data_IF_397178450793
#
_entry.id   IF_397178450793
#
_cell.length_a   1.000
_cell.length_b   1.000
_cell.length_c   1.000
_cell.angle_alpha   90.00
_cell.angle_beta   90.00
_cell.angle_gamma   90.00
#
_symmetry.space_group_name_H-M   'P 1'
#
loop_
_entity.id
_entity.type
_entity.pdbx_description
1 polymer ?
#
# COMPACT_ATOMS: atom_id res chain seq x y z
N UNK A 1 2.94 26.32 34.40
CA UNK A 1 3.40 26.69 33.24
C UNK A 1 2.31 25.75 32.52
N UNK A 2 0.88 26.04 31.81
CA UNK A 2 0.26 25.25 30.97
C UNK A 2 1.03 25.12 29.53
N UNK A 3 0.70 23.56 29.15
CA UNK A 3 1.59 23.26 28.25
C UNK A 3 1.77 23.61 26.29
N UNK A 4 2.36 24.95 26.42
CA UNK A 4 2.06 25.33 24.87
C UNK A 4 1.49 23.92 23.66
N UNK A 5 2.02 23.33 24.09
CA UNK A 5 2.05 21.90 23.37
C UNK A 5 0.77 21.83 23.47
N UNK A 6 -0.30 22.07 24.18
CA UNK A 6 -1.67 20.85 24.54
C UNK A 6 -2.32 21.73 23.41
N UNK A 7 -2.76 22.95 23.94
CA UNK A 7 -2.93 24.04 22.58
C UNK A 7 -2.80 24.02 21.35
N UNK A 8 -1.74 23.53 20.58
CA UNK A 8 -1.34 23.30 19.39
C UNK A 8 -1.94 21.82 19.00
N UNK A 9 -1.64 20.58 19.88
CA UNK A 9 -2.44 19.61 19.37
C UNK A 9 -3.98 19.62 19.14
N UNK A 10 -4.90 20.79 19.98
CA UNK A 10 -6.35 21.07 20.40
C UNK A 10 -6.82 21.47 18.65
N UNK A 11 -5.71 22.78 18.48
CA UNK A 11 -5.82 23.45 17.74
C UNK A 11 -5.79 22.40 16.13
N UNK A 12 -4.85 21.21 15.60
CA UNK A 12 -4.55 21.23 14.65
C UNK A 12 -5.78 19.66 14.49
N UNK A 13 -6.16 19.43 15.65
CA UNK A 13 -7.97 18.38 15.59
C UNK A 13 -9.10 19.13 15.35
N UNK A 14 -8.95 20.36 15.80
CA UNK A 14 -10.23 20.94 15.67
C UNK A 14 -9.99 21.78 14.12
N UNK A 15 -8.87 21.73 13.31
CA UNK A 15 -8.96 22.36 11.97
C UNK A 15 -9.12 21.31 11.06
N UNK A 16 -9.17 19.67 11.51
CA UNK A 16 -8.92 18.16 10.82
C UNK A 16 -10.90 18.18 10.79
N UNK A 17 -11.06 18.38 12.15
CA UNK A 17 -12.73 18.25 11.98
C UNK A 17 -13.82 19.36 11.18
N UNK A 18 -13.20 20.35 11.34
CA UNK A 18 -13.66 21.32 10.56
C UNK A 18 -13.57 21.42 8.25
N UNK A 19 -12.13 21.26 8.39
CA UNK A 19 -11.33 21.15 6.61
C UNK A 19 -11.03 19.51 6.31
N UNK A 20 -10.95 18.98 7.08
CA UNK A 20 -10.70 17.27 6.84
C UNK A 20 -9.10 17.83 6.52
N UNK A 21 -8.67 16.71 5.74
CA UNK A 21 -6.91 16.76 5.48
C UNK A 21 -6.37 17.86 4.29
N UNK A 22 -7.60 18.36 3.53
CA UNK A 22 -7.88 19.23 1.98
C UNK A 22 -6.93 20.27 2.79
N UNK A 23 -5.64 20.93 1.89
CA UNK A 23 -4.90 21.65 2.71
C UNK A 23 -3.93 21.60 3.35
N UNK A 24 -4.10 20.41 4.32
CA UNK A 24 -2.93 19.89 5.67
C UNK A 24 -1.75 19.97 4.35
N UNK A 25 -0.17 20.38 4.60
CA UNK A 25 0.94 19.74 4.40
C UNK A 25 1.23 18.55 4.95
N UNK A 26 1.99 17.83 4.12
CA UNK A 26 2.68 16.71 4.73
C UNK A 26 3.17 16.37 5.69
N UNK A 27 3.76 17.24 6.33
CA UNK A 27 4.70 17.28 7.83
C UNK A 27 2.99 17.21 8.95
N UNK A 28 2.02 18.23 8.84
CA UNK A 28 1.00 18.10 9.64
C UNK A 28 0.00 16.88 9.75
N UNK A 29 -0.47 16.54 8.50
CA UNK A 29 -0.63 15.00 8.50
C UNK A 29 0.37 14.02 9.84
N UNK A 30 1.28 14.23 9.38
CA UNK A 30 2.18 12.99 9.99
C UNK A 30 1.87 13.54 11.44
N UNK A 31 2.08 14.82 11.85
CA UNK A 31 2.05 15.37 13.04
C UNK A 31 0.68 15.06 13.88
N UNK A 32 -0.54 14.57 12.71
CA UNK A 32 -1.94 13.95 13.75
C UNK A 32 -2.00 13.02 14.43
N UNK A 33 -1.23 12.12 12.98
CA UNK A 33 -1.18 10.25 13.32
C UNK A 33 -0.35 10.09 14.60
N UNK A 34 0.92 10.52 14.68
CA UNK A 34 1.62 11.06 15.59
C UNK A 34 1.35 11.27 17.10
N UNK A 35 0.40 12.05 17.35
CA UNK A 35 -0.79 12.35 18.42
C UNK A 35 -0.97 10.98 19.51
N UNK A 36 -0.99 10.05 18.90
CA UNK A 36 -1.91 8.77 19.32
C UNK A 36 -0.35 8.02 19.83
N UNK A 37 0.39 7.95 18.69
CA UNK A 37 2.04 7.14 19.17
C UNK A 37 2.87 7.90 20.31
N UNK A 38 2.70 9.00 20.40
CA UNK A 38 3.68 9.80 20.87
C UNK A 38 3.01 10.88 22.03
N UNK A 39 2.36 10.80 22.67
CA UNK A 39 1.63 11.68 23.55
C UNK A 39 2.37 12.72 24.48
N UNK A 40 3.68 12.63 24.25
CA UNK A 40 4.10 13.76 25.37
C UNK A 40 5.48 14.08 24.79
N UNK A 41 5.66 14.32 23.53
CA UNK A 41 6.47 15.12 22.86
C UNK A 41 6.11 16.12 21.52
N UNK A 42 7.30 16.84 20.95
CA UNK A 42 7.17 17.24 19.88
C UNK A 42 6.75 16.81 19.35
N UNK A 43 5.75 16.35 18.82
CA UNK A 43 5.52 15.91 17.10
C UNK A 43 6.14 16.33 15.85
N UNK A 44 5.57 17.72 15.87
CA UNK A 44 6.11 18.60 14.61
C UNK A 44 7.60 18.39 14.33
N UNK A 45 8.59 18.81 15.49
CA UNK A 45 9.33 18.39 15.22
C UNK A 45 9.91 16.87 14.07
N UNK A 46 9.10 16.02 14.72
CA UNK A 46 9.15 14.42 14.55
C UNK A 46 9.15 14.09 12.99
N UNK A 47 7.75 14.52 12.61
CA UNK A 47 7.17 14.94 11.59
C UNK A 47 8.29 15.64 10.03
N UNK A 48 8.82 16.73 10.67
CA UNK A 48 9.59 17.57 10.02
C UNK A 48 10.80 16.30 9.54
N UNK A 49 11.43 15.72 10.32
CA UNK A 49 12.57 14.64 10.40
C UNK A 49 12.10 13.49 9.58
N UNK A 50 10.93 13.37 9.60
CA UNK A 50 10.36 11.68 8.81
C UNK A 50 10.63 12.39 7.19
N UNK A 51 9.68 13.20 6.84
CA UNK A 51 9.70 14.66 5.43
C UNK A 51 11.10 14.45 5.12
N UNK A 52 11.76 14.74 6.24
CA UNK A 52 13.34 15.27 5.23
C UNK A 52 13.81 13.87 5.02
N UNK A 53 13.77 13.22 5.29
CA UNK A 53 14.34 11.72 5.81
C UNK A 53 13.96 10.68 4.81
N UNK A 54 12.61 10.80 4.60
CA UNK A 54 11.71 9.65 3.33
C UNK A 54 11.09 10.83 2.43
N UNK A 55 11.59 12.34 1.95
CA UNK A 55 10.93 12.77 1.28
C UNK A 55 9.49 13.46 1.09
N UNK A 56 8.50 12.55 1.39
CA UNK A 56 6.96 12.44 1.34
C UNK A 56 6.27 11.97 2.53
N UNK A 57 5.24 12.19 2.42
CA UNK A 57 4.26 11.55 2.88
C UNK A 57 4.00 9.66 2.93
N UNK A 58 4.11 9.97 1.18
CA UNK A 58 4.06 8.53 0.82
C UNK A 58 4.90 7.58 1.20
N UNK A 59 6.19 8.15 1.27
CA UNK A 59 7.91 7.91 1.97
C UNK A 59 7.99 7.38 3.16
N UNK A 60 7.22 8.26 3.79
CA UNK A 60 7.25 7.73 5.31
C UNK A 60 6.24 6.30 5.32
N UNK A 61 4.86 6.51 5.31
CA UNK A 61 3.98 5.94 4.84
C UNK A 61 4.29 4.34 4.44
N UNK A 62 5.00 4.13 3.51
CA UNK A 62 5.67 3.10 3.04
C UNK A 62 7.01 2.55 3.84
N UNK A 63 7.72 3.56 4.03
CA UNK A 63 9.02 2.80 4.59
C UNK A 63 8.89 1.74 5.81
N UNK A 64 9.66 0.95 5.71
CA UNK A 64 9.74 -0.50 6.56
C UNK A 64 9.54 0.14 8.42
N UNK A 65 8.76 -0.34 9.36
CA UNK A 65 8.70 0.05 10.70
C UNK A 65 10.18 0.08 10.87
N UNK A 66 11.45 -0.74 10.44
CA UNK A 66 12.29 -0.95 11.40
C UNK A 66 13.33 0.28 11.15
N UNK A 67 13.03 0.87 9.80
CA UNK A 67 13.54 2.87 9.31
C UNK A 67 12.72 3.39 9.95
N UNK A 68 11.65 3.68 9.78
CA UNK A 68 10.97 4.61 10.64
C UNK A 68 11.64 4.91 12.41
N UNK A 69 11.93 3.84 12.58
CA UNK A 69 12.38 3.46 13.95
C UNK A 69 13.76 3.91 14.40
N UNK A 70 14.54 3.90 13.22
CA UNK A 70 16.07 4.26 13.28
C UNK A 70 15.65 6.02 13.25
N UNK A 71 14.79 7.00 13.04
CA UNK A 71 14.34 8.24 13.35
C UNK A 71 14.55 8.13 14.78
N UNK A 72 15.27 9.60 15.39
CA UNK A 72 15.43 9.95 16.63
C UNK A 72 14.08 10.32 16.72
N UNK A 73 13.57 9.46 17.95
CA UNK A 73 12.51 10.11 18.82
C UNK A 73 10.98 9.44 18.50
N UNK A 74 11.15 8.61 17.49
CA UNK A 74 10.39 7.53 16.66
C UNK A 74 10.39 6.40 17.36
N UNK A 75 9.59 5.74 18.40
CA UNK A 75 9.93 3.98 18.62
C UNK A 75 9.21 3.56 17.72
N UNK A 76 9.16 1.77 17.96
CA UNK A 76 8.63 1.17 16.94
C UNK A 76 7.50 1.01 17.08
N UNK A 77 7.01 2.07 18.19
CA UNK A 77 5.37 1.42 18.18
C UNK A 77 4.78 2.49 17.12
N UNK A 78 5.74 4.07 17.65
CA UNK A 78 5.08 4.92 16.62
C UNK A 78 5.40 4.51 15.03
N UNK A 79 6.40 3.90 14.87
CA UNK A 79 6.66 3.15 13.46
C UNK A 79 5.90 2.22 12.76
N UNK A 80 5.54 1.43 13.32
CA UNK A 80 4.33 0.31 12.96
C UNK A 80 2.96 1.08 13.08
N UNK A 81 2.55 1.80 13.72
CA UNK A 81 1.62 2.89 13.78
C UNK A 81 1.37 3.21 12.32
N UNK A 82 2.54 4.56 11.85
CA UNK A 82 2.58 5.29 10.44
C UNK A 82 2.32 3.98 9.77
N UNK A 83 3.00 3.24 9.48
CA UNK A 83 3.10 1.94 8.40
C UNK A 83 1.72 1.34 7.88
N UNK A 84 1.18 1.05 9.28
CA UNK A 84 -0.27 0.37 9.71
C UNK A 84 -1.18 1.27 8.87
N UNK A 85 -1.20 2.31 8.72
CA UNK A 85 -2.35 3.61 8.11
C UNK A 85 -2.22 3.54 6.21
N UNK A 86 -0.80 3.07 5.83
CA UNK A 86 -0.94 2.65 4.61
C UNK A 86 -1.63 1.03 4.32
N UNK A 87 -1.06 0.34 5.26
CA UNK A 87 -1.65 -1.08 4.99
C UNK A 87 -3.28 -1.10 4.91
N UNK A 88 -3.88 -0.16 5.76
CA UNK A 88 -5.42 -0.27 6.34
C UNK A 88 -5.70 0.61 4.86
N UNK A 89 -4.98 1.86 4.56
CA UNK A 89 -5.71 2.37 3.11
C UNK A 89 -5.41 1.53 2.11
N UNK A 90 -4.47 0.28 1.55
CA UNK A 90 -4.53 -0.61 0.75
C UNK A 90 -5.72 -1.69 0.99
N UNK A 91 -6.08 -2.08 2.34
CA UNK A 91 -7.72 -2.68 2.55
C UNK A 91 -8.26 -2.07 1.95
N UNK A 92 -8.77 -1.00 2.65
CA UNK A 92 -9.97 0.00 2.62
C UNK A 92 -10.21 -0.28 1.50
N UNK A 93 -9.05 0.15 0.40
CA UNK A 93 -9.94 0.20 -1.22
C UNK A 93 -10.21 -0.95 -1.62
N UNK A 94 -9.19 -1.77 -1.62
CA UNK A 94 -9.15 -3.37 -1.94
C UNK A 94 -11.03 -3.70 -1.59
N UNK A 95 -11.31 -3.34 -0.50
CA UNK A 95 -12.73 -3.89 0.24
C UNK A 95 -13.80 -2.81 -0.30
N UNK A 96 -13.82 -2.17 -0.80
CA UNK A 96 -14.55 -0.98 -0.99
C UNK A 96 -14.93 -0.97 -2.76
N UNK A 97 -14.14 -2.06 -3.36
CA UNK A 97 -14.56 -2.13 -4.27
C UNK A 97 -16.21 -2.70 -4.68
N UNK A 98 -16.87 -2.67 -5.80
CA UNK A 98 -18.24 -3.30 -5.60
C UNK A 98 -18.07 -4.49 -5.86
N UNK A 99 -18.66 -5.85 -5.99
CA UNK A 99 -18.89 -7.09 -5.94
C UNK A 99 -19.17 -7.07 -7.39
N UNK A 100 -18.76 -8.28 -7.92
CA UNK A 100 -19.51 -8.54 -9.28
C UNK A 100 -20.77 -8.97 -9.38
N UNK A 101 -21.41 -8.64 -10.24
CA UNK A 101 -22.47 -9.28 -10.79
C UNK A 101 -22.24 -11.17 -11.17
N UNK A 102 -23.77 -11.63 -10.86
CA UNK A 102 -23.64 -13.15 -11.10
C UNK A 102 -23.48 -12.84 -12.64
N UNK A 103 -23.85 -12.50 -13.06
CA UNK A 103 -23.77 -11.83 -14.80
C UNK A 103 -22.90 -11.15 -15.67
N UNK A 104 -21.81 -11.07 -14.81
CA UNK A 104 -20.71 -10.33 -15.02
C UNK A 104 -20.20 -11.05 -16.14
N UNK A 105 -19.86 -10.04 -17.66
CA UNK A 105 -18.73 -10.48 -18.68
C UNK A 105 -17.78 -9.78 -18.12
N UNK A 106 -16.68 -10.94 -19.38
CA UNK A 106 -15.36 -11.26 -19.43
C UNK A 106 -14.59 -10.07 -19.05
N UNK A 107 -15.02 -9.22 -19.75
CA UNK A 107 -14.83 -7.45 -19.42
C UNK A 107 -14.91 -6.22 -18.01
N UNK A 108 -16.13 -7.31 -17.58
CA UNK A 108 -16.48 -6.63 -16.46
C UNK A 108 -15.27 -7.33 -15.09
N UNK A 109 -15.04 -8.36 -15.23
CA UNK A 109 -14.36 -8.94 -14.40
C UNK A 109 -12.56 -8.60 -14.76
N UNK A 110 -12.53 -8.76 -15.78
CA UNK A 110 -11.07 -7.85 -16.04
C UNK A 110 -10.98 -6.74 -15.47
N UNK A 111 -11.67 -5.78 -15.75
CA UNK A 111 -12.17 -4.26 -14.62
C UNK A 111 -11.68 -4.55 -13.38
N UNK A 112 -12.69 -5.38 -13.00
CA UNK A 112 -12.68 -5.69 -11.27
C UNK A 112 -11.32 -6.25 -10.77
N UNK A 113 -10.82 -6.99 -11.30
CA UNK A 113 -9.65 -7.80 -11.15
C UNK A 113 -8.68 -6.27 -11.03
N UNK A 114 -8.67 -5.49 -12.15
CA UNK A 114 -7.65 -4.72 -12.32
C UNK A 114 -8.01 -3.57 -11.32
N UNK A 115 -8.94 -2.81 -10.99
CA UNK A 115 -9.10 -2.12 -10.07
C UNK A 115 -8.67 -2.51 -8.47
N UNK A 116 -8.94 -3.51 -8.29
CA UNK A 116 -8.37 -4.33 -6.84
C UNK A 116 -7.23 -4.70 -6.70
N UNK A 117 -6.39 -4.98 -7.64
CA UNK A 117 -4.69 -5.17 -7.49
C UNK A 117 -4.01 -4.04 -7.85
N UNK A 118 -4.72 -2.88 -8.90
CA UNK A 118 -4.11 -1.98 -8.63
C UNK A 118 -4.42 -1.05 -7.39
N UNK A 119 -4.89 -1.56 -6.64
CA UNK A 119 -5.37 -1.17 -5.09
C UNK A 119 -4.58 -1.61 -4.16
N UNK A 120 -4.45 -3.11 -4.47
CA UNK A 120 -3.34 -3.79 -3.98
C UNK A 120 -2.01 -3.51 -4.05
N UNK A 121 -1.42 -2.92 -5.03
CA UNK A 121 -0.27 -2.40 -5.23
C UNK A 121 0.17 -0.88 -5.11
N UNK A 122 -0.98 -0.06 -4.54
CA UNK A 122 -0.88 1.32 -4.33
C UNK A 122 0.35 1.68 -3.48
N UNK A 123 1.15 2.43 -3.78
CA UNK A 123 2.47 2.67 -2.97
C UNK A 123 3.42 1.67 -2.54
N UNK A 124 3.31 0.54 -2.91
CA UNK A 124 4.36 -0.31 -2.70
C UNK A 124 5.86 -0.06 -3.28
N UNK A 125 6.88 0.46 -2.60
CA UNK A 125 7.96 0.93 -2.94
C UNK A 125 8.80 -0.23 -3.77
N UNK A 126 8.62 -1.62 -3.76
CA UNK A 126 9.03 -2.71 -4.86
C UNK A 126 8.22 -3.38 -5.95
N UNK A 127 8.65 -3.48 -7.01
CA UNK A 127 7.82 -4.81 -7.52
C UNK A 127 7.44 -6.27 -7.07
N UNK A 128 6.07 -6.35 -7.41
CA UNK A 128 5.71 -7.16 -6.38
C UNK A 128 4.65 -7.78 -7.60
N UNK A 129 4.35 -9.22 -8.05
CA UNK A 129 4.03 -9.76 -8.38
C UNK A 129 2.98 -10.82 -7.80
N UNK A 130 1.70 -10.68 -8.08
CA UNK A 130 0.41 -11.07 -7.58
C UNK A 130 -0.27 -12.25 -8.59
N UNK A 131 -0.45 -13.17 -8.11
CA UNK A 131 -1.74 -14.26 -8.95
C UNK A 131 -3.00 -14.13 -8.24
N UNK A 132 -3.51 -14.49 -8.98
CA UNK A 132 -5.24 -14.13 -8.79
C UNK A 132 -5.62 -15.59 -9.06
N UNK A 133 -6.16 -16.73 -8.54
CA UNK A 133 -6.40 -17.97 -8.79
C UNK A 133 -8.31 -18.12 -8.90
N UNK A 134 -8.38 -18.37 -10.06
CA UNK A 134 -10.10 -18.55 -10.37
C UNK A 134 -10.83 -19.70 -10.53
N UNK A 135 -11.88 -19.36 -10.30
CA UNK A 135 -12.50 -20.56 -10.69
C UNK A 135 -12.85 -21.24 -11.94
N UNK A 136 -14.00 -21.82 -12.37
CA UNK A 136 -14.68 -22.36 -13.86
C UNK A 136 -15.53 -20.80 -13.83
N UNK A 137 -16.19 -19.91 -12.71
CA UNK A 137 -17.60 -18.76 -13.52
C UNK A 137 -16.43 -17.61 -13.04
N UNK A 138 -14.85 -17.46 -13.25
CA UNK A 138 -13.83 -16.35 -13.00
C UNK A 138 -13.75 -16.11 -11.86
N UNK A 139 -14.64 -16.39 -10.68
CA UNK A 139 -14.32 -15.93 -9.59
C UNK A 139 -13.17 -16.09 -8.52
N UNK A 140 -12.85 -15.52 -7.62
CA UNK A 140 -11.80 -15.09 -6.91
C UNK A 140 -12.27 -16.45 -6.07
N UNK A 141 -10.95 -17.40 -5.74
CA UNK A 141 -10.71 -18.40 -5.02
C UNK A 141 -9.95 -17.74 -4.24
N UNK A 142 -8.51 -17.37 -4.92
CA UNK A 142 -7.49 -16.64 -3.73
C UNK A 142 -6.90 -15.41 -4.44
N UNK A 143 -6.03 -14.61 -3.77
CA UNK A 143 -5.18 -13.52 -4.15
C UNK A 143 -3.89 -13.69 -3.24
N UNK A 144 -2.62 -14.30 -4.59
CA UNK A 144 -1.56 -14.45 -3.78
C UNK A 144 0.17 -13.50 -4.01
N UNK A 145 0.71 -13.22 -3.26
CA UNK A 145 1.83 -12.40 -3.40
C UNK A 145 2.90 -13.31 -3.58
N UNK A 146 3.63 -14.06 -4.77
CA UNK A 146 4.58 -14.43 -5.20
C UNK A 146 5.85 -14.03 -5.03
N UNK A 147 6.12 -12.66 -5.33
CA UNK A 147 7.20 -12.49 -5.35
C UNK A 147 7.24 -10.86 -5.13
N UNK A 148 8.20 -10.30 -4.57
CA UNK A 148 8.61 -8.77 -4.23
C UNK A 148 10.12 -8.86 -4.27
N UNK A 149 10.42 -7.85 -4.83
CA UNK A 149 11.99 -7.17 -5.23
C UNK A 149 12.58 -6.83 -6.35
N UNK A 150 13.30 -6.69 -6.49
CA UNK A 150 13.95 -5.74 -7.27
C UNK A 150 13.93 -5.85 -8.83
N UNK A 151 14.02 -4.87 -9.84
CA UNK A 151 13.31 -4.27 -11.05
C UNK A 151 14.12 -5.24 -12.25
N UNK A 152 14.74 -5.69 -12.04
CA UNK A 152 15.87 -6.28 -12.94
C UNK A 152 15.95 -7.75 -12.64
N UNK A 153 14.62 -8.84 -12.35
CA UNK A 153 14.90 -9.97 -11.49
C UNK A 153 13.23 -10.50 -12.23
N UNK A 154 13.54 -9.99 -13.50
CA UNK A 154 11.72 -10.87 -13.68
C UNK A 154 12.27 -12.39 -14.85
N UNK A 155 12.58 -13.47 -14.14
CA UNK A 155 12.08 -14.48 -14.46
C UNK A 155 10.50 -14.64 -14.14
N UNK A 156 9.66 -15.02 -14.44
CA UNK A 156 8.01 -15.41 -13.56
C UNK A 156 8.25 -16.26 -13.04
N UNK A 157 8.49 -17.08 -11.85
CA UNK A 157 8.67 -17.85 -10.53
C UNK A 157 7.75 -18.89 -11.55
N UNK A 158 7.93 -19.33 -12.49
CA UNK A 158 6.64 -20.72 -13.21
C UNK A 158 6.72 -21.17 -12.39
N UNK A 159 7.39 -22.04 -11.32
CA UNK A 159 7.32 -23.21 -10.67
C UNK A 159 6.14 -22.66 -9.64
N UNK A 160 6.41 -21.56 -8.87
CA UNK A 160 5.78 -21.31 -7.77
C UNK A 160 4.41 -21.08 -8.15
N UNK A 161 4.44 -20.07 -9.56
CA UNK A 161 2.78 -19.73 -9.68
C UNK A 161 1.79 -20.94 -10.09
N UNK A 162 2.80 -22.06 -10.87
CA UNK A 162 2.00 -23.73 -11.27
C UNK A 162 1.75 -24.33 -9.47
N UNK A 163 2.45 -24.48 -8.61
CA UNK A 163 2.58 -24.67 -7.55
C UNK A 163 1.65 -24.30 -6.46
N UNK A 164 1.23 -22.87 -6.56
CA UNK A 164 -0.12 -21.94 -6.32
C UNK A 164 -1.00 -22.23 -6.36
N UNK A 165 -1.58 -22.17 -8.16
CA UNK A 165 -2.55 -22.49 -8.50
C UNK A 165 -3.26 -24.43 -8.88
N UNK A 166 -2.15 -24.85 -8.24
CA UNK A 166 -2.82 -26.76 -8.22
C UNK A 166 -2.85 -26.48 -7.18
N UNK A 167 -2.32 -25.85 -6.02
CA UNK A 167 -3.05 -26.01 -4.37
C UNK A 167 -3.77 -25.22 -4.01
N UNK A 168 -4.37 -24.50 -5.23
CA UNK A 168 -6.22 -23.97 -4.98
C UNK A 168 -6.86 -24.65 -6.09
N UNK A 169 -6.41 -25.56 -6.86
CA UNK A 169 -7.02 -26.14 -7.85
C UNK A 169 -7.70 -25.14 -8.94
N UNK A 170 -7.42 -24.39 -8.99
CA UNK A 170 -7.55 -23.01 -10.37
C UNK A 170 -7.30 -23.47 -11.41
N UNK A 171 -8.69 -23.70 -12.29
CA UNK A 171 -9.01 -23.67 -13.71
C UNK A 171 -7.95 -22.83 -14.61
N UNK A 172 -8.06 -21.30 -13.91
CA UNK A 172 -7.56 -20.00 -14.77
C UNK A 172 -6.80 -19.64 -13.33
N UNK A 173 -5.74 -18.46 -13.97
CA UNK A 173 -5.13 -17.65 -13.21
C UNK A 173 -4.83 -16.15 -13.94
N UNK A 174 -4.76 -15.07 -13.25
CA UNK A 174 -4.58 -13.87 -13.30
C UNK A 174 -3.36 -13.23 -12.49
N UNK A 175 -2.06 -13.06 -13.82
CA UNK A 175 -1.15 -11.93 -13.39
C UNK A 175 -0.82 -10.65 -12.80
N UNK A 176 -0.62 -10.43 -12.11
CA UNK A 176 -0.03 -9.00 -12.51
C UNK A 176 0.65 -8.33 -11.51
N UNK A 177 1.93 -7.39 -12.12
CA UNK A 177 2.73 -6.47 -11.07
C UNK A 177 2.47 -5.31 -11.49
N UNK A 178 3.19 -4.47 -10.41
CA UNK A 178 3.40 -2.91 -10.43
C UNK A 178 5.11 -2.72 -10.82
N UNK A 179 4.40 -1.30 -11.52
CA UNK A 179 6.27 -0.44 -12.14
C UNK A 179 6.35 0.58 -10.83
N UNK A 180 6.72 -0.01 -9.44
CA UNK A 180 6.56 1.80 -8.55
C UNK A 180 7.24 3.17 -8.74
N UNK A 181 8.26 3.01 -10.04
CA UNK A 181 8.45 4.04 -10.64
C UNK A 181 8.78 4.29 -12.15
N UNK A 182 8.04 3.31 -12.47
CA UNK A 182 7.74 3.41 -14.16
C UNK A 182 5.97 3.66 -14.49
N UNK A 183 5.99 3.27 -15.63
CA UNK A 183 4.58 3.55 -16.28
C UNK A 183 4.15 2.39 -16.29
N UNK A 184 2.69 1.82 -16.11
CA UNK A 184 2.03 0.60 -16.14
C UNK A 184 2.24 0.21 -17.17
N UNK A 185 3.31 0.31 -18.30
CA UNK A 185 3.69 -0.24 -19.54
C UNK A 185 4.38 -1.49 -19.52
N UNK A 186 3.85 -3.13 -19.74
CA UNK A 186 5.15 -3.75 -19.80
C UNK A 186 6.29 -3.44 -20.43
N UNK A 187 7.41 -4.00 -19.46
CA UNK A 187 8.40 -4.29 -19.97
C UNK A 187 8.59 -5.11 -21.22
N UNK A 188 10.05 -5.28 -21.99
CA UNK A 188 10.04 -5.92 -22.92
C UNK A 188 10.53 -7.91 -22.27
N UNK A 189 10.95 -7.31 -21.22
CA UNK A 189 11.16 -8.67 -20.32
C UNK A 189 9.45 -9.08 -19.81
N UNK A 190 8.73 -8.27 -19.33
CA UNK A 190 7.49 -8.84 -19.22
C UNK A 190 6.88 -9.81 -20.12
N UNK A 191 7.12 -8.73 -21.59
CA UNK A 191 6.09 -9.58 -23.19
C UNK A 191 6.79 -10.92 -23.14
N UNK A 192 8.57 -10.74 -22.81
CA UNK A 192 9.47 -12.09 -23.16
C UNK A 192 8.61 -13.15 -22.37
N UNK A 193 8.80 -12.75 -20.93
CA UNK A 193 8.44 -13.85 -19.55
C UNK A 193 6.90 -14.40 -19.81
N UNK A 194 5.75 -13.93 -20.31
CA UNK A 194 3.93 -13.86 -20.43
C UNK A 194 4.57 -14.65 -21.96
N UNK A 195 5.38 -14.91 -22.51
CA UNK A 195 4.82 -15.71 -24.42
C UNK A 195 3.82 -14.74 -25.03
N UNK A 196 3.66 -13.65 -24.74
CA UNK A 196 2.98 -12.27 -25.99
C UNK A 196 3.85 -12.16 -27.24
#
# INVERSE_FOLDING_TARGET
MANEHSGHRDRLRERYLSEGLDGFPPHNVLELLLFYSVPRRDTNVLAHRLIEQFGSLVGVLNAAPEQLAQVEGIGMNAAVHLHLVADIARRYYAEAITPLPNDAQREDLMRYYGKKLVAACNGLPEETLYLVCLDNNLREISTDRISTGAPNAVQLPGRKIAEVALRHHAPSILLAHNHPRGLAIPSREDIAASGL
#
